data_IF_474009455954
#
_entry.id   IF_474009455954
#
_cell.length_a   1.000
_cell.length_b   1.000
_cell.length_c   1.000
_cell.angle_alpha   90.00
_cell.angle_beta   90.00
_cell.angle_gamma   90.00
#
_symmetry.space_group_name_H-M   'P 1'
#
loop_
_entity.id
_entity.type
_entity.pdbx_description
1 polymer ?
#
# COMPACT_ATOMS: atom_id res chain seq x y z
N UNK A 1 -0.55 -3.88 -3.24
CA UNK A 1 -0.99 -2.73 -3.12
C UNK A 1 -0.74 -2.30 -4.45
N UNK A 2 0.30 -2.67 -5.29
CA UNK A 2 0.47 -1.18 -6.24
C UNK A 2 -0.43 -2.46 -7.50
N UNK A 3 -0.97 -3.72 -7.19
CA UNK A 3 -1.68 -4.24 -7.87
C UNK A 3 -3.01 -3.81 -7.95
N UNK A 4 -3.59 -3.92 -6.78
CA UNK A 4 -4.73 -3.02 -6.37
C UNK A 4 -4.76 -2.04 -6.97
N UNK A 5 -4.19 -1.32 -6.53
CA UNK A 5 -3.94 0.44 -7.68
C UNK A 5 -4.31 0.59 -8.85
N UNK A 6 -3.77 -0.42 -9.74
CA UNK A 6 -3.57 -0.51 -11.25
C UNK A 6 -5.31 -1.03 -11.20
N UNK A 7 -5.85 -1.95 -10.84
CA UNK A 7 -6.94 -2.70 -10.70
C UNK A 7 -7.94 -1.43 -10.50
N UNK A 8 -7.81 -0.92 -9.49
CA UNK A 8 -8.64 0.31 -8.85
C UNK A 8 -8.81 1.32 -9.78
N UNK A 9 -8.03 1.54 -10.71
CA UNK A 9 -7.98 2.83 -11.66
C UNK A 9 -9.11 2.46 -12.67
N UNK A 10 -9.63 1.07 -12.89
CA UNK A 10 -10.75 1.19 -13.71
C UNK A 10 -11.93 1.39 -13.20
N UNK A 11 -12.19 1.40 -12.01
CA UNK A 11 -13.45 1.38 -10.88
C UNK A 11 -13.42 2.80 -10.56
N UNK A 12 -12.50 3.56 -10.68
CA UNK A 12 -12.73 4.62 -10.50
C UNK A 12 -13.54 5.56 -11.47
N UNK A 13 -14.53 6.07 -11.88
CA UNK A 13 -15.25 6.33 -13.28
C UNK A 13 -14.87 7.47 -13.43
N UNK A 14 -14.69 8.17 -14.90
CA UNK A 14 -14.38 9.45 -15.16
C UNK A 14 -15.09 10.46 -14.06
N UNK A 15 -16.60 10.03 -13.89
CA UNK A 15 -17.62 11.41 -12.83
C UNK A 15 -16.93 11.60 -11.57
N UNK A 16 -16.39 10.59 -10.98
CA UNK A 16 -15.61 10.69 -9.69
C UNK A 16 -14.15 11.62 -9.86
N UNK A 17 -13.24 11.52 -10.48
CA UNK A 17 -12.36 12.19 -11.29
C UNK A 17 -12.24 13.66 -11.71
N UNK A 18 -13.66 14.30 -12.10
CA UNK A 18 -13.87 15.48 -12.22
C UNK A 18 -14.53 16.20 -11.22
N UNK A 19 -15.59 15.75 -10.32
CA UNK A 19 -15.97 16.31 -9.29
C UNK A 19 -15.09 16.48 -8.03
N UNK A 20 -13.96 15.66 -7.34
CA UNK A 20 -13.07 15.90 -6.26
C UNK A 20 -11.86 16.73 -6.96
N UNK A 21 -11.42 17.35 -6.17
CA UNK A 21 -9.76 17.89 -5.94
C UNK A 21 -8.98 16.60 -6.13
N UNK A 22 -7.39 17.25 -6.78
CA UNK A 22 -6.39 16.19 -6.85
C UNK A 22 -6.12 15.14 -5.56
N UNK A 23 -6.11 15.69 -4.36
CA UNK A 23 -6.05 15.32 -2.85
C UNK A 23 -6.84 14.27 -2.76
N UNK A 24 -8.58 14.74 -2.64
CA UNK A 24 -9.77 13.84 -2.47
C UNK A 24 -9.69 12.73 -3.35
N UNK A 25 -9.32 12.20 -4.42
CA UNK A 25 -9.42 11.49 -5.38
C UNK A 25 -8.53 10.89 -5.26
N UNK A 26 -7.40 11.01 -4.72
CA UNK A 26 -6.05 10.08 -4.01
C UNK A 26 -6.15 9.20 -3.14
N UNK A 27 -6.83 10.47 -2.12
CA UNK A 27 -7.39 10.09 -0.33
C UNK A 27 -8.06 8.88 -0.99
N UNK A 28 -9.06 8.83 -1.49
CA UNK A 28 -10.43 7.80 -1.54
C UNK A 28 -10.24 6.63 -2.42
N UNK A 29 -8.95 6.28 -3.47
CA UNK A 29 -8.77 5.53 -3.99
C UNK A 29 -7.67 4.89 -3.42
N UNK A 30 -6.91 5.45 -2.24
CA UNK A 30 -5.52 5.14 -2.19
C UNK A 30 -6.40 4.22 -0.13
N UNK A 31 -7.37 4.55 0.40
CA UNK A 31 -7.99 4.18 1.12
C UNK A 31 -9.03 2.72 0.44
N UNK A 32 -9.28 2.48 -0.92
CA UNK A 32 -9.98 1.43 -1.12
C UNK A 32 -8.70 0.77 -1.71
N UNK A 33 -7.24 1.03 -1.83
CA UNK A 33 -6.45 -0.04 -1.86
C UNK A 33 -5.84 -0.83 -0.66
N UNK A 34 -6.28 0.08 0.70
CA UNK A 34 -5.68 -0.43 1.86
C UNK A 34 -6.96 -1.07 2.36
N UNK A 35 -8.20 -1.10 1.90
CA UNK A 35 -8.93 -1.95 2.11
C UNK A 35 -9.27 -3.36 1.21
N UNK A 36 -8.55 -3.01 0.25
CA UNK A 36 -8.53 -4.75 -0.25
C UNK A 36 -7.37 -5.26 -0.20
N UNK A 37 -6.03 -4.28 0.33
CA UNK A 37 -4.73 -5.13 0.55
C UNK A 37 -4.15 -5.49 1.61
N UNK A 38 -4.48 -4.70 2.91
CA UNK A 38 -4.45 -4.20 3.95
C UNK A 38 -4.45 -5.72 5.27
N UNK A 39 -6.07 -6.20 4.84
CA UNK A 39 -5.98 -7.64 5.45
C UNK A 39 -5.04 -8.65 5.45
N UNK A 40 -5.24 -8.69 3.63
CA UNK A 40 -3.92 -9.73 2.99
C UNK A 40 -2.38 -9.28 3.66
N UNK A 41 -2.47 -8.05 4.04
CA UNK A 41 -0.90 -8.13 4.25
C UNK A 41 -0.33 -8.46 5.72
N UNK A 42 -1.79 -7.90 6.53
CA UNK A 42 -1.85 -8.21 7.76
C UNK A 42 -1.78 -9.67 8.30
N UNK A 43 -2.60 -10.55 7.60
CA UNK A 43 -2.90 -11.90 7.98
C UNK A 43 -1.54 -12.52 7.38
N UNK A 44 -0.48 -12.44 6.16
CA UNK A 44 0.59 -12.47 6.09
C UNK A 44 1.70 -12.57 7.08
N UNK A 45 1.73 -11.62 7.67
CA UNK A 45 2.87 -10.89 8.43
C UNK A 45 3.11 -11.37 9.62
N UNK A 46 1.23 -11.35 10.50
CA UNK A 46 0.45 -12.47 11.45
C UNK A 46 1.25 -13.91 11.52
N UNK A 47 0.89 -14.77 10.07
CA UNK A 47 1.28 -16.11 9.99
C UNK A 47 2.75 -16.62 9.62
N UNK A 48 3.47 -15.19 9.19
CA UNK A 48 4.67 -15.58 9.35
C UNK A 48 5.91 -15.22 10.73
N UNK A 49 5.29 -14.00 11.66
CA UNK A 49 5.31 -14.02 13.42
C UNK A 49 4.92 -15.30 13.90
N UNK A 50 3.83 -15.73 13.69
CA UNK A 50 3.86 -17.10 13.99
C UNK A 50 4.65 -18.19 13.96
N UNK A 51 4.97 -18.53 12.71
CA UNK A 51 5.47 -19.71 12.44
C UNK A 51 7.04 -19.44 12.62
N UNK A 52 7.54 -18.06 12.92
CA UNK A 52 8.71 -17.74 13.90
C UNK A 52 8.86 -18.26 14.92
N UNK A 53 7.82 -17.58 15.84
CA UNK A 53 7.51 -17.64 16.95
C UNK A 53 7.52 -19.22 17.67
N UNK A 54 7.30 -20.43 16.63
CA UNK A 54 7.34 -21.54 16.77
C UNK A 54 8.51 -21.91 16.46
N UNK A 55 8.94 -21.55 15.71
CA UNK A 55 10.07 -21.66 15.28
C UNK A 55 11.84 -21.31 16.41
N UNK A 56 11.40 -20.85 17.10
CA UNK A 56 12.18 -19.60 18.29
C UNK A 56 12.30 -20.65 19.64
N UNK A 57 10.87 -21.48 19.78
CA UNK A 57 10.74 -22.69 20.93
C UNK A 57 11.49 -23.65 20.60
N UNK A 58 11.26 -24.26 19.40
CA UNK A 58 11.70 -25.45 18.68
C UNK A 58 13.37 -25.57 18.23
N UNK A 59 13.93 -24.05 17.88
CA UNK A 59 15.03 -24.09 17.10
C UNK A 59 16.22 -24.53 18.12
N UNK A 60 17.37 -24.61 17.57
CA UNK A 60 18.77 -24.58 17.99
C UNK A 60 18.87 -22.98 18.64
N UNK A 61 19.82 -22.56 19.96
CA UNK A 61 20.06 -21.09 20.14
C UNK A 61 20.65 -20.23 19.09
N UNK A 62 20.85 -20.62 17.66
CA UNK A 62 21.34 -20.04 16.33
C UNK A 62 19.86 -19.29 15.87
N UNK A 63 19.27 -20.56 15.67
CA UNK A 63 18.11 -20.74 14.94
C UNK A 63 16.97 -19.51 15.73
N UNK A 64 16.95 -19.53 16.76
CA UNK A 64 16.22 -18.78 17.67
C UNK A 64 16.29 -16.90 18.00
N UNK A 65 17.44 -17.50 17.69
CA UNK A 65 18.01 -15.41 17.59
C UNK A 65 18.01 -15.21 16.41
N UNK A 66 18.02 -16.00 15.54
CA UNK A 66 17.26 -15.31 14.12
C UNK A 66 16.20 -15.31 14.18
N UNK A 67 15.03 -16.20 14.17
CA UNK A 67 13.19 -16.29 14.72
C UNK A 67 13.09 -14.73 15.74
N UNK A 68 13.50 -14.56 16.68
CA UNK A 68 13.32 -13.90 17.11
C UNK A 68 13.76 -12.22 16.39
N UNK A 69 14.69 -11.90 15.97
CA UNK A 69 15.49 -11.18 15.14
C UNK A 69 14.47 -10.86 13.92
N UNK A 70 13.90 -11.89 13.38
CA UNK A 70 13.18 -11.93 12.22
C UNK A 70 11.61 -11.44 12.50
N UNK A 71 10.99 -11.67 13.74
CA UNK A 71 9.81 -10.96 14.27
C UNK A 71 9.53 -9.89 14.46
N UNK A 72 11.08 -9.37 14.97
CA UNK A 72 10.75 -8.06 15.04
C UNK A 72 11.08 -7.01 13.63
N UNK A 73 11.76 -7.46 12.70
CA UNK A 73 12.07 -6.63 11.35
C UNK A 73 10.53 -7.18 10.84
N UNK A 74 9.48 -8.09 11.15
CA UNK A 74 8.15 -8.08 10.11
C UNK A 74 7.49 -7.23 10.74
N UNK A 75 7.50 -7.17 12.07
CA UNK A 75 6.64 -6.06 12.75
C UNK A 75 7.04 -4.75 12.01
N UNK A 76 8.28 -4.29 12.40
CA UNK A 76 8.90 -2.91 11.64
C UNK A 76 8.29 -2.88 9.98
N UNK A 77 8.68 -3.99 9.44
CA UNK A 77 8.41 -3.97 8.10
C UNK A 77 6.61 -3.83 7.80
N UNK A 78 5.82 -4.23 8.21
CA UNK A 78 4.68 -4.07 8.72
C UNK A 78 3.73 -2.46 8.80
N UNK A 79 4.56 -1.80 9.53
CA UNK A 79 3.85 -0.47 9.87
C UNK A 79 4.58 0.39 9.58
N UNK A 80 6.29 0.02 8.27
CA UNK A 80 6.69 1.05 7.29
C UNK A 80 5.92 0.44 5.77
N UNK A 81 5.36 -0.41 6.14
CA UNK A 81 4.63 -0.92 4.63
C UNK A 81 2.97 -0.19 4.68
N UNK A 82 2.30 0.07 5.93
CA UNK A 82 1.22 0.83 6.07
C UNK A 82 1.79 2.04 6.11
N UNK A 83 2.57 2.53 6.48
CA UNK A 83 2.64 4.02 6.53
C UNK A 83 3.42 4.80 5.55
N UNK A 84 4.40 4.78 5.49
CA UNK A 84 5.31 5.22 4.88
C UNK A 84 5.18 4.79 3.13
N UNK A 85 5.10 3.67 2.66
CA UNK A 85 4.79 3.10 1.52
C UNK A 85 3.42 3.70 1.34
N UNK A 86 2.90 4.18 1.95
CA UNK A 86 1.36 4.20 1.79
C UNK A 86 1.50 5.80 1.04
N UNK A 87 2.39 6.69 1.97
CA UNK A 87 2.52 7.99 2.21
C UNK A 87 2.94 8.70 0.71
N UNK A 88 4.09 7.47 0.11
CA UNK A 88 4.66 7.34 -1.17
C UNK A 88 3.82 7.18 -2.37
N UNK A 89 2.92 5.89 -2.06
CA UNK A 89 2.09 6.15 -3.31
C UNK A 89 1.17 7.10 -3.41
N UNK A 90 0.85 7.78 -2.34
CA UNK A 90 -0.26 8.94 -2.80
C UNK A 90 0.69 10.24 -3.16
N UNK A 91 1.52 10.42 -2.69
CA UNK A 91 2.74 11.59 -3.41
C UNK A 91 3.22 11.12 -4.98
N UNK A 92 3.17 9.92 -4.83
CA UNK A 92 3.39 9.58 -6.48
C UNK A 92 1.92 9.89 -7.34
N UNK A 93 0.83 9.69 -6.61
CA UNK A 93 -0.51 9.37 -7.43
C UNK A 93 -1.04 11.17 -7.19
N UNK A 94 -0.48 11.67 -6.73
CA UNK A 94 -1.06 13.29 -6.96
C UNK A 94 -0.28 13.71 -7.99
N UNK A 95 1.23 13.63 -8.26
CA UNK A 95 1.85 13.99 -9.39
C UNK A 95 1.68 13.40 -10.88
N UNK A 96 0.72 12.12 -10.78
CA UNK A 96 0.28 11.68 -11.52
C UNK A 96 -0.67 12.36 -12.66
N UNK A 97 -1.61 12.13 -11.40
CA UNK A 97 -2.81 13.25 -11.76
C UNK A 97 -2.54 14.35 -12.08
N UNK A 98 -2.16 15.10 -11.70
CA UNK A 98 -1.67 16.44 -11.99
C UNK A 98 -1.05 16.36 -13.40
N UNK A 99 -0.85 15.48 -13.85
CA UNK A 99 0.54 15.08 -14.87
C UNK A 99 -0.66 15.24 -16.17
N UNK A 100 -1.63 14.11 -15.79
CA UNK A 100 -3.26 13.61 -16.46
C UNK A 100 -3.83 15.27 -17.35
N UNK A 101 -4.08 15.82 -15.89
CA UNK A 101 -4.72 17.22 -16.23
C UNK A 101 -4.75 18.31 -17.01
N UNK A 102 -3.40 18.67 -16.43
CA UNK A 102 -2.70 19.05 -17.70
C UNK A 102 -2.26 18.72 -19.06
N UNK A 103 -2.63 17.70 -19.15
CA UNK A 103 -2.95 17.16 -20.50
C UNK A 103 -4.02 17.24 -21.40
N UNK A 104 -5.11 17.08 -19.95
CA UNK A 104 -6.13 17.35 -20.74
C UNK A 104 -6.76 18.96 -21.40
N UNK A 105 -6.46 19.80 -20.55
CA UNK A 105 -6.36 21.21 -20.93
C UNK A 105 -5.62 21.59 -22.19
N UNK A 106 -4.33 20.97 -22.51
CA UNK A 106 -4.04 21.40 -23.89
C UNK A 106 -4.35 20.70 -25.07
N UNK A 107 -5.16 19.32 -24.53
CA UNK A 107 -5.96 18.89 -25.82
C UNK A 107 -7.37 19.12 -26.24
N UNK A 108 -7.60 20.50 -25.62
CA UNK A 108 -8.89 20.97 -26.29
C UNK A 108 -8.76 21.67 -26.80
N UNK A 109 -9.06 21.91 -28.35
CA UNK A 109 -8.44 22.81 -29.36
C UNK A 109 -9.44 23.96 -29.58
N UNK A 110 -8.97 25.48 -29.57
CA UNK A 110 -9.59 26.41 -29.50
C UNK A 110 -10.79 26.25 -30.42
#
# INVERSE_FOLDING_TARGET
MIHAWNALNKHLGRSRKQALSVEEYVAARLSMVLEETGPAILISAMTNILADAVGSFTGSPEITLLCIANMGAIVVDFFYQISLFTSVMALCAIYEERSLRKKSEKSVPA
#
